data_IF_968038467331
#
_entry.id   IF_968038467331
#
_cell.length_a   1.000
_cell.length_b   1.000
_cell.length_c   1.000
_cell.angle_alpha   90.00
_cell.angle_beta   90.00
_cell.angle_gamma   90.00
#
_symmetry.space_group_name_H-M   'P 1'
#
loop_
_entity.id
_entity.type
_entity.pdbx_description
1 polymer ?
#
# COMPACT_ATOMS: atom_id res chain seq x y z
N UNK A 1 14.40 6.55 -13.50
CA UNK A 1 13.36 7.25 -13.82
C UNK A 1 12.79 7.99 -12.21
N UNK A 2 12.58 9.22 -12.27
CA UNK A 2 11.85 10.00 -10.72
C UNK A 2 10.31 9.51 -11.05
N UNK A 3 9.94 8.46 -10.18
CA UNK A 3 8.62 8.28 -10.39
C UNK A 3 7.56 9.92 -10.45
N UNK A 4 6.80 9.94 -11.43
CA UNK A 4 6.18 10.75 -11.95
C UNK A 4 4.79 10.55 -10.87
N UNK A 5 5.07 11.20 -9.78
CA UNK A 5 3.48 11.49 -8.65
C UNK A 5 2.90 12.06 -9.23
N UNK A 6 1.52 11.76 -10.06
CA UNK A 6 0.80 13.01 -10.69
C UNK A 6 0.03 13.42 -9.78
N UNK A 7 -0.18 14.94 -9.20
CA UNK A 7 -0.76 15.82 -7.99
C UNK A 7 -2.28 15.52 -8.39
N UNK A 8 -2.96 15.50 -7.26
CA UNK A 8 -4.33 16.00 -7.29
C UNK A 8 -5.01 16.65 -8.37
N UNK A 9 -4.22 18.14 -8.79
CA UNK A 9 -4.24 18.70 -9.44
C UNK A 9 -4.49 18.32 -11.23
N UNK A 10 -3.05 17.32 -11.29
CA UNK A 10 -2.84 16.92 -12.71
C UNK A 10 -3.81 15.56 -12.63
N UNK A 11 -4.90 15.15 -11.95
CA UNK A 11 -5.74 13.64 -12.25
C UNK A 11 -6.50 13.68 -10.82
N UNK A 12 -7.45 15.17 -11.27
CA UNK A 12 -8.54 15.17 -10.00
C UNK A 12 -9.64 14.00 -10.11
N UNK A 13 -9.96 13.36 -11.40
CA UNK A 13 -10.95 12.06 -11.26
C UNK A 13 -10.67 10.73 -10.26
N UNK A 14 -9.39 10.80 -10.84
CA UNK A 14 -8.70 9.47 -9.88
C UNK A 14 -8.35 9.59 -8.52
N UNK A 15 -7.97 11.25 -8.37
CA UNK A 15 -8.26 11.04 -6.55
C UNK A 15 -9.27 11.07 -5.82
N UNK A 16 -10.84 11.47 -7.06
CA UNK A 16 -12.02 11.68 -6.10
C UNK A 16 -12.50 9.98 -6.44
N UNK A 17 -11.46 9.40 -7.25
CA UNK A 17 -12.30 7.72 -7.09
C UNK A 17 -11.71 6.98 -6.37
N UNK A 18 -10.28 7.14 -5.61
CA UNK A 18 -9.72 7.19 -4.88
C UNK A 18 -10.34 7.38 -3.46
N UNK A 19 -10.15 8.97 -3.64
CA UNK A 19 -11.06 9.32 -1.88
C UNK A 19 -12.37 8.62 -1.38
N UNK A 20 -13.23 8.20 -2.31
CA UNK A 20 -14.23 8.08 -1.90
C UNK A 20 -14.33 6.23 -1.74
N UNK A 21 -13.17 5.55 -2.50
CA UNK A 21 -13.02 4.18 -1.65
C UNK A 21 -12.46 4.04 -0.53
N UNK A 22 -11.49 4.66 -0.27
CA UNK A 22 -10.33 5.21 1.21
C UNK A 22 -10.74 4.45 2.61
N UNK A 23 -12.08 4.61 2.72
CA UNK A 23 -12.91 4.07 4.22
C UNK A 23 -13.23 2.97 4.11
N UNK A 24 -13.32 2.57 2.83
CA UNK A 24 -13.77 0.95 2.67
C UNK A 24 -11.96 0.22 2.88
N UNK A 25 -11.13 0.70 2.23
CA UNK A 25 -9.78 -0.33 2.30
C UNK A 25 -9.13 0.16 3.41
N UNK A 26 -9.55 1.20 4.09
CA UNK A 26 -8.67 1.01 5.41
C UNK A 26 -9.29 0.12 6.35
N UNK A 27 -10.81 0.18 6.31
CA UNK A 27 -11.48 -0.89 7.06
C UNK A 27 -10.99 -2.11 6.91
N UNK A 28 -10.94 -2.23 5.45
CA UNK A 28 -10.18 -4.05 4.93
C UNK A 28 -8.89 -4.23 5.94
N UNK A 29 -8.15 -2.95 5.55
CA UNK A 29 -6.57 -3.11 6.17
C UNK A 29 -6.64 -2.94 7.54
N UNK A 30 -7.39 -2.56 8.06
CA UNK A 30 -7.09 -2.81 9.53
C UNK A 30 -7.36 -3.56 10.10
N UNK A 31 -8.50 -4.54 9.74
CA UNK A 31 -9.12 -5.82 10.07
C UNK A 31 -8.01 -6.82 9.74
N UNK A 32 -6.94 -7.05 8.36
CA UNK A 32 -6.13 -7.53 8.26
C UNK A 32 -4.55 -7.65 9.09
N UNK A 33 -4.26 -6.34 9.62
CA UNK A 33 -3.82 -6.25 10.55
C UNK A 33 -3.86 -6.42 11.47
N UNK A 34 -4.96 -6.56 12.48
CA UNK A 34 -5.47 -7.21 13.42
C UNK A 34 -5.19 -8.43 13.41
N UNK A 35 -5.12 -9.45 12.08
CA UNK A 35 -5.04 -10.82 12.14
C UNK A 35 -3.55 -11.18 12.33
N UNK A 36 -2.63 -10.48 11.89
CA UNK A 36 -1.33 -10.58 11.93
C UNK A 36 -0.75 -9.99 13.43
N UNK A 37 -1.51 -9.54 14.08
CA UNK A 37 -1.36 -9.30 15.55
C UNK A 37 -0.87 -10.86 16.29
N UNK A 38 0.30 -10.86 17.26
CA UNK A 38 0.30 -12.29 17.49
C UNK A 38 1.03 -12.95 16.96
N UNK A 39 1.63 -13.12 15.74
CA UNK A 39 2.58 -13.78 14.89
C UNK A 39 3.95 -12.98 15.43
N UNK A 40 4.91 -14.37 15.21
CA UNK A 40 6.50 -13.72 15.33
C UNK A 40 6.83 -12.58 14.13
N UNK A 41 7.91 -11.73 14.33
CA UNK A 41 8.47 -11.15 13.30
C UNK A 41 8.80 -11.42 12.11
N UNK A 42 9.02 -12.81 12.59
CA UNK A 42 9.62 -13.15 10.94
C UNK A 42 8.17 -13.88 10.48
N UNK A 43 7.46 -14.42 11.21
CA UNK A 43 5.89 -14.93 10.53
C UNK A 43 5.51 -13.84 9.71
N UNK A 44 5.50 -12.60 10.32
CA UNK A 44 4.88 -10.72 10.07
C UNK A 44 5.41 -10.87 8.85
N UNK A 45 6.40 -10.47 8.76
CA UNK A 45 6.83 -10.53 7.40
C UNK A 45 7.06 -11.81 6.11
N UNK A 46 7.20 -12.61 6.55
CA UNK A 46 6.52 -13.55 5.81
C UNK A 46 4.81 -13.86 5.26
N UNK A 47 3.87 -13.19 5.78
CA UNK A 47 2.47 -13.02 5.88
C UNK A 47 2.31 -11.69 4.65
N UNK A 48 3.04 -11.11 5.09
CA UNK A 48 3.04 -9.29 4.37
C UNK A 48 3.65 -9.63 2.70
N UNK A 49 4.55 -10.38 2.69
CA UNK A 49 5.23 -11.10 1.20
C UNK A 49 4.40 -12.26 0.97
N UNK A 50 3.86 -12.71 1.52
CA UNK A 50 2.97 -13.84 0.60
C UNK A 50 1.62 -13.14 0.38
N UNK A 51 0.97 -11.86 0.87
CA UNK A 51 0.17 -11.03 0.71
C UNK A 51 0.10 -10.61 -0.54
N UNK A 52 1.14 -9.68 -0.30
CA UNK A 52 1.77 -8.79 -1.53
C UNK A 52 1.95 -9.60 -2.62
N UNK A 53 2.33 -10.90 -2.80
CA UNK A 53 2.37 -11.65 -3.94
C UNK A 53 1.17 -11.69 -4.81
N UNK A 54 0.21 -12.62 -3.97
CA UNK A 54 -1.16 -12.97 -3.73
C UNK A 54 -2.06 -11.71 -4.79
N UNK A 55 -1.74 -10.55 -4.12
CA UNK A 55 -2.50 -9.48 -4.15
C UNK A 55 -2.27 -8.92 -6.00
N UNK A 56 -1.01 -8.61 -6.06
CA UNK A 56 -0.15 -8.66 -7.35
C UNK A 56 -0.63 -9.54 -8.79
N UNK A 57 -0.63 -10.57 -8.15
CA UNK A 57 -1.29 -11.88 -8.99
C UNK A 57 -2.67 -11.89 -9.54
N UNK A 58 -3.09 -11.36 -8.41
CA UNK A 58 -4.49 -11.11 -9.09
C UNK A 58 -5.36 -10.29 -9.55
N UNK A 59 -4.45 -8.87 -9.95
CA UNK A 59 -4.60 -7.77 -10.83
C UNK A 59 -3.51 -8.60 -12.24
N UNK A 60 -2.73 -9.17 -11.80
CA UNK A 60 -2.13 -9.47 -13.19
C UNK A 60 -1.43 -10.55 -13.18
N UNK A 61 -2.53 -11.77 -13.59
CA UNK A 61 -2.62 -13.28 -13.20
C UNK A 61 -1.07 -14.15 -14.58
N UNK A 62 -1.64 -13.04 -15.85
CA UNK A 62 -1.20 -13.97 -16.53
C UNK A 62 0.30 -12.62 -17.45
N UNK A 63 0.70 -11.79 -16.71
CA UNK A 63 1.54 -10.88 -16.49
C UNK A 63 2.55 -10.91 -15.59
N UNK A 64 3.61 -11.66 -15.70
CA UNK A 64 4.72 -11.56 -14.02
C UNK A 64 5.49 -10.23 -13.76
N UNK A 65 5.67 -9.67 -15.25
CA UNK A 65 6.80 -8.53 -15.11
C UNK A 65 5.40 -7.48 -14.94
N UNK A 66 4.21 -7.14 -14.89
CA UNK A 66 3.30 -6.15 -14.43
C UNK A 66 2.97 -6.63 -12.76
N UNK A 67 2.45 -7.81 -12.54
CA UNK A 67 3.12 -7.99 -11.63
C UNK A 67 4.03 -7.79 -10.35
N UNK A 68 5.31 -7.80 -10.96
CA UNK A 68 6.64 -7.43 -10.25
C UNK A 68 6.71 -6.35 -10.08
N UNK A 69 6.39 -5.48 -11.37
CA UNK A 69 6.01 -3.99 -11.26
C UNK A 69 5.60 -3.06 -10.39
N UNK A 70 4.20 -3.99 -10.11
CA UNK A 70 3.23 -3.55 -8.94
C UNK A 70 3.75 -3.46 -7.65
N UNK A 71 4.51 -4.89 -7.29
CA UNK A 71 5.30 -5.25 -5.59
C UNK A 71 6.18 -4.08 -5.74
N UNK A 72 6.95 -3.44 -6.49
CA UNK A 72 7.58 -2.63 -6.59
C UNK A 72 7.25 -1.46 -6.12
N UNK A 73 5.99 -0.72 -7.14
CA UNK A 73 5.49 0.29 -6.56
C UNK A 73 4.55 0.64 -5.04
N UNK A 74 3.98 -1.08 -4.97
CA UNK A 74 3.87 -1.37 -3.47
C UNK A 74 4.34 -0.50 -2.48
N UNK A 75 5.48 -1.47 -2.49
CA UNK A 75 7.13 -0.61 -1.44
C UNK A 75 6.94 0.45 -1.71
N UNK A 76 7.63 1.02 -2.66
CA UNK A 76 7.75 2.69 -2.83
C UNK A 76 6.65 3.52 -2.08
N UNK A 77 5.73 3.11 -2.24
CA UNK A 77 4.13 3.68 -1.70
C UNK A 77 4.52 3.27 -0.08
N UNK A 78 4.72 2.27 0.21
CA UNK A 78 4.64 2.18 1.67
C UNK A 78 5.84 2.65 2.46
N UNK A 79 6.90 3.07 1.95
CA UNK A 79 8.42 3.80 2.21
C UNK A 79 7.44 5.28 2.51
N UNK A 80 6.44 5.33 1.25
CA UNK A 80 5.79 7.33 1.34
C UNK A 80 5.45 7.13 2.81
N UNK A 81 4.49 6.64 2.68
CA UNK A 81 3.13 6.63 4.09
C UNK A 81 3.86 6.16 5.33
N UNK A 82 5.21 5.19 5.66
CA UNK A 82 5.57 5.27 6.65
C UNK A 82 6.71 6.78 7.29
N UNK A 83 6.97 7.08 6.25
CA UNK A 83 7.85 8.71 6.43
C UNK A 83 6.89 9.56 6.74
N UNK A 84 5.68 9.78 6.67
CA UNK A 84 4.51 10.71 6.35
C UNK A 84 3.87 10.72 7.54
N UNK A 85 3.89 9.22 8.27
CA UNK A 85 3.36 8.88 9.77
C UNK A 85 3.83 9.69 10.48
N UNK A 86 5.60 9.39 10.46
CA UNK A 86 6.53 9.75 11.33
C UNK A 86 6.67 11.35 11.49
N UNK A 87 6.31 11.73 10.30
CA UNK A 87 6.13 13.27 10.60
C UNK A 87 4.84 13.67 11.07
N UNK A 88 3.39 13.89 10.94
CA UNK A 88 2.43 13.85 11.58
C UNK A 88 2.40 13.55 13.04
N UNK A 89 3.73 13.37 13.51
CA UNK A 89 3.72 13.18 15.23
C UNK A 89 4.65 13.89 16.13
N UNK A 90 5.67 14.51 14.84
CA UNK A 90 6.46 15.83 15.59
C UNK A 90 5.70 17.10 16.04
N UNK A 91 4.36 17.33 15.17
CA UNK A 91 3.66 18.56 15.36
C UNK A 91 2.41 18.51 16.85
N UNK A 92 2.88 17.61 17.49
CA UNK A 92 2.16 17.47 18.73
C UNK A 92 3.22 17.51 19.94
N UNK A 93 4.01 18.19 20.12
CA UNK A 93 4.97 18.06 21.51
C UNK A 93 5.68 20.04 21.69
#
# INVERSE_FOLDING_TARGET
>A
MKPMIATESEQPEIYATVRREMPVIHRAVSKMGKQMRGLSPLSQKAAIAELTAIWCLANYPDDLDRALSLAEAIRHQADIYLRESKNVGGARH
#
